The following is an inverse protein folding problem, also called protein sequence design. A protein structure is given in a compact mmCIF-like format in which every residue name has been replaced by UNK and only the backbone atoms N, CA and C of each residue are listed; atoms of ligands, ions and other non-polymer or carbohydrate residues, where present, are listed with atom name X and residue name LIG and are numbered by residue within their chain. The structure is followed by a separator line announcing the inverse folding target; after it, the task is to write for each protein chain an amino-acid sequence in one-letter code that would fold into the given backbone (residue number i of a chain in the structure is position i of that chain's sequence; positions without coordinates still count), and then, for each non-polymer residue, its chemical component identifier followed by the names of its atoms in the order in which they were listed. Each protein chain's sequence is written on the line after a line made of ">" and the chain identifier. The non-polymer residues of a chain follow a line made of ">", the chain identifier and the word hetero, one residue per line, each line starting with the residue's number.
data_IF_588216310479
#
_entry.id   IF_588216310479
#
_cell.length_a   1.000
_cell.length_b   1.000
_cell.length_c   1.000
_cell.angle_alpha   90.00
_cell.angle_beta   90.00
_cell.angle_gamma   90.00
#
_symmetry.space_group_name_H-M   'P 1'
#
loop_
_entity.id
_entity.type
_entity.pdbx_description
1 polymer ?
#
# COMPACT_ATOMS: atom_id res chain seq x y z
N UNK A 1 13.70 -9.72 -25.60
CA UNK A 1 13.95 -10.22 -24.14
C UNK A 1 14.76 -8.84 -23.52
N UNK A 2 15.62 -7.58 -23.40
CA UNK A 2 16.10 -6.58 -22.94
C UNK A 2 14.90 -5.64 -22.96
N UNK A 3 13.73 -5.91 -24.24
CA UNK A 3 12.58 -4.66 -24.00
C UNK A 3 11.90 -4.43 -22.99
N UNK A 4 11.38 -6.20 -22.68
CA UNK A 4 10.34 -6.10 -21.71
C UNK A 4 10.56 -5.68 -20.20
N UNK A 5 12.00 -5.34 -20.16
CA UNK A 5 12.44 -4.82 -18.96
C UNK A 5 12.46 -3.44 -18.54
N UNK A 6 11.70 -2.59 -19.93
CA UNK A 6 11.69 -1.11 -19.55
C UNK A 6 10.06 -0.54 -20.00
N UNK A 7 9.46 -0.90 -19.07
CA UNK A 7 7.89 -0.70 -18.96
C UNK A 7 7.73 0.10 -18.01
N UNK A 8 8.42 0.31 -17.33
CA UNK A 8 7.75 2.07 -16.23
C UNK A 8 6.83 2.67 -17.33
N UNK A 9 5.53 2.47 -17.57
CA UNK A 9 4.62 3.18 -18.10
C UNK A 9 3.73 3.83 -17.07
N UNK A 10 4.40 5.47 -16.68
CA UNK A 10 3.98 6.33 -15.93
C UNK A 10 2.32 6.53 -16.47
N UNK A 11 1.31 5.73 -16.07
CA UNK A 11 0.16 5.54 -16.10
C UNK A 11 -0.81 5.75 -15.25
N UNK A 12 -1.43 6.65 -14.12
CA UNK A 12 -1.86 6.38 -13.47
C UNK A 12 -3.19 6.06 -13.49
N UNK A 13 -3.83 4.92 -12.56
CA UNK A 13 -4.38 4.18 -12.33
C UNK A 13 -5.34 4.70 -11.34
N UNK A 14 -7.17 4.53 -11.55
CA UNK A 14 -7.82 4.20 -9.90
C UNK A 14 -8.30 2.80 -10.31
N UNK A 15 -8.11 1.78 -8.93
CA UNK A 15 -8.85 0.10 -9.05
C UNK A 15 -9.99 0.48 -8.11
N UNK A 16 -10.45 -0.49 -7.62
CA UNK A 16 -11.02 -0.82 -6.25
C UNK A 16 -10.60 -2.53 -5.92
N UNK A 17 -10.53 -2.52 -5.04
CA UNK A 17 -9.77 -3.51 -4.41
C UNK A 17 -11.13 -4.57 -3.97
N UNK A 18 -11.81 -4.60 -4.08
CA UNK A 18 -13.84 -5.45 -4.34
C UNK A 18 -13.23 -6.47 -5.48
N UNK A 19 -13.63 -7.44 -5.01
CA UNK A 19 -13.31 -8.82 -6.38
C UNK A 19 -15.17 -8.36 -6.66
N UNK A 20 -15.04 -8.89 -7.84
CA UNK A 20 -16.27 -9.14 -8.73
C UNK A 20 -17.40 -9.91 -8.09
N UNK A 21 -18.36 -9.55 -8.02
CA UNK A 21 -19.53 -9.92 -7.13
C UNK A 21 -20.35 -10.84 -8.09
N UNK A 22 -20.12 -10.74 -9.70
CA UNK A 22 -21.62 -10.99 -10.28
C UNK A 22 -20.57 -11.82 -11.94
N UNK A 23 -20.40 -13.08 -11.86
CA UNK A 23 -20.40 -13.57 -13.70
C UNK A 23 -21.08 -12.94 -14.57
N UNK A 24 -20.36 -12.81 -15.85
CA UNK A 24 -21.37 -12.43 -17.12
C UNK A 24 -22.51 -13.89 -17.13
N UNK A 25 -23.32 -13.18 -17.86
CA UNK A 25 -23.99 -14.29 -18.15
C UNK A 25 -23.78 -14.95 -19.26
N UNK A 26 -24.14 -16.31 -19.25
CA UNK A 26 -23.61 -17.31 -20.07
C UNK A 26 -24.01 -16.88 -21.32
N UNK A 27 -23.37 -17.22 -22.36
CA UNK A 27 -23.51 -16.99 -23.84
C UNK A 27 -24.67 -17.81 -23.99
N UNK A 28 -25.35 -17.75 -25.69
CA UNK A 28 -26.31 -18.96 -26.25
C UNK A 28 -25.46 -19.95 -26.98
N UNK A 29 -26.01 -20.81 -26.85
CA UNK A 29 -25.50 -21.87 -27.94
C UNK A 29 -24.81 -21.38 -29.23
N UNK A 30 -25.36 -20.64 -30.24
CA UNK A 30 -24.97 -19.71 -31.38
C UNK A 30 -24.26 -19.33 -31.11
N UNK A 31 -24.01 -18.09 -29.98
CA UNK A 31 -23.20 -17.39 -30.17
C UNK A 31 -21.83 -17.90 -29.16
N UNK A 32 -21.63 -18.91 -28.62
CA UNK A 32 -20.77 -19.70 -28.22
C UNK A 32 -19.93 -20.37 -29.24
N UNK A 33 -20.62 -20.61 -30.44
CA UNK A 33 -20.10 -21.39 -31.35
C UNK A 33 -19.40 -20.54 -31.98
N UNK A 34 -19.71 -19.13 -32.85
CA UNK A 34 -18.86 -17.89 -33.31
C UNK A 34 -19.11 -16.90 -32.61
N UNK A 35 -18.25 -16.54 -31.36
CA UNK A 35 -18.59 -15.75 -31.11
C UNK A 35 -17.82 -14.61 -31.85
N UNK A 36 -16.60 -14.52 -32.19
CA UNK A 36 -16.06 -13.18 -33.21
C UNK A 36 -17.43 -12.54 -33.99
N UNK A 37 -18.53 -13.54 -34.60
CA UNK A 37 -19.60 -12.52 -35.66
C UNK A 37 -20.26 -11.67 -34.74
N UNK A 38 -20.60 -12.13 -33.64
CA UNK A 38 -21.47 -11.44 -32.97
C UNK A 38 -20.84 -10.06 -32.47
N UNK A 39 -19.28 -9.71 -32.39
CA UNK A 39 -18.53 -8.82 -31.88
C UNK A 39 -19.12 -7.72 -32.79
N UNK A 40 -18.97 -5.81 -31.53
CA UNK A 40 -18.84 -4.72 -32.69
C UNK A 40 -17.36 -4.38 -33.08
N UNK A 41 -16.09 -4.92 -32.42
CA UNK A 41 -15.55 -5.21 -33.30
C UNK A 41 -14.66 -6.09 -32.77
N UNK A 42 -13.26 -6.38 -33.61
CA UNK A 42 -12.79 -8.10 -33.28
C UNK A 42 -11.98 -7.54 -31.55
N UNK A 43 -12.06 -8.43 -31.17
CA UNK A 43 -11.51 -8.49 -29.62
C UNK A 43 -12.04 -7.73 -28.49
N UNK A 44 -13.35 -7.19 -28.95
CA UNK A 44 -14.42 -6.73 -28.27
C UNK A 44 -15.56 -7.73 -26.90
N UNK A 45 -15.58 -7.43 -25.55
CA UNK A 45 -15.98 -8.50 -24.92
C UNK A 45 -17.94 -8.63 -25.62
N UNK A 46 -18.73 -9.77 -25.46
CA UNK A 46 -19.90 -9.32 -26.04
C UNK A 46 -20.75 -9.26 -25.70
N UNK A 47 -20.68 -9.14 -24.29
CA UNK A 47 -21.51 -9.03 -22.86
C UNK A 47 -20.78 -7.85 -22.77
N UNK A 48 -21.86 -6.28 -21.54
CA UNK A 48 -21.56 -5.78 -21.42
C UNK A 48 -22.19 -5.93 -19.47
N UNK A 49 -20.58 -6.13 -18.91
CA UNK A 49 -21.08 -6.29 -17.37
C UNK A 49 -21.79 -5.11 -16.83
N UNK A 50 -23.30 -5.14 -15.91
CA UNK A 50 -24.06 -3.89 -15.35
C UNK A 50 -23.10 -3.77 -14.18
N UNK A 51 -22.79 -2.22 -14.45
CA UNK A 51 -22.70 -1.69 -13.56
C UNK A 51 -23.76 -1.04 -12.84
N UNK A 52 -24.04 -0.34 -11.18
CA UNK A 52 -23.97 0.43 -10.62
C UNK A 52 -23.97 1.43 -10.73
N UNK A 53 -24.52 2.58 -11.41
CA UNK A 53 -23.79 3.79 -11.72
C UNK A 53 -23.36 4.68 -10.95
N UNK A 54 -23.17 4.31 -9.29
CA UNK A 54 -22.11 5.07 -8.68
C UNK A 54 -21.23 4.71 -8.12
N UNK A 55 -20.82 3.25 -8.47
CA UNK A 55 -19.45 2.85 -8.89
C UNK A 55 -18.37 3.48 -9.82
N UNK A 56 -19.34 3.52 -11.19
CA UNK A 56 -17.91 4.62 -12.30
C UNK A 56 -18.17 6.19 -11.70
N UNK A 57 -19.16 6.52 -10.82
CA UNK A 57 -19.43 7.72 -10.86
C UNK A 57 -17.54 8.54 -9.54
N UNK A 58 -17.98 7.16 -8.46
CA UNK A 58 -16.83 7.28 -7.70
C UNK A 58 -15.05 7.34 -8.26
N UNK A 59 -14.89 6.53 -9.35
CA UNK A 59 -14.11 6.33 -10.02
C UNK A 59 -13.82 7.80 -10.68
N UNK A 60 -14.71 8.45 -11.22
CA UNK A 60 -14.38 9.38 -12.13
C UNK A 60 -14.01 10.65 -11.44
N UNK A 61 -14.83 10.60 -9.90
CA UNK A 61 -14.33 11.45 -8.83
C UNK A 61 -13.34 11.17 -8.31
N UNK A 62 -12.60 10.21 -8.46
CA UNK A 62 -11.58 10.07 -7.26
C UNK A 62 -10.35 10.17 -8.37
N UNK A 63 -10.25 10.05 -10.07
CA UNK A 63 -9.53 10.20 -10.79
C UNK A 63 -9.34 11.82 -11.08
N UNK A 64 -10.44 12.85 -11.30
CA UNK A 64 -10.76 14.53 -11.29
C UNK A 64 -9.93 15.10 -9.73
N UNK A 65 -10.16 14.46 -8.40
CA UNK A 65 -9.32 15.01 -7.51
C UNK A 65 -7.77 14.48 -7.54
N UNK A 66 -7.64 13.27 -7.84
CA UNK A 66 -6.14 12.83 -8.32
C UNK A 66 -5.31 14.31 -8.95
N UNK A 67 -5.78 14.76 -10.20
CA UNK A 67 -5.33 15.35 -11.09
C UNK A 67 -5.44 16.83 -10.47
N UNK A 68 -6.90 17.44 -9.94
CA UNK A 68 -6.52 18.50 -9.42
C UNK A 68 -5.26 18.55 -8.32
N UNK A 69 -5.10 17.92 -7.35
CA UNK A 69 -4.11 17.77 -6.71
C UNK A 69 -2.94 17.88 -7.02
N UNK A 70 -2.36 17.00 -8.45
CA UNK A 70 -1.27 17.38 -9.20
C UNK A 70 -1.42 18.82 -9.29
N UNK A 71 -2.03 19.06 -10.23
CA UNK A 71 -2.28 20.91 -11.28
C UNK A 71 -2.34 22.25 -9.91
N UNK A 72 -2.78 21.78 -8.71
CA UNK A 72 -2.57 22.72 -7.27
C UNK A 72 -1.08 22.65 -6.88
N UNK A 73 -0.19 21.69 -7.48
CA UNK A 73 1.05 21.20 -7.04
C UNK A 73 1.23 20.68 -5.74
N UNK A 74 -0.10 20.39 -4.90
CA UNK A 74 -0.16 19.25 -3.78
C UNK A 74 -0.43 17.76 -4.11
N UNK A 75 0.62 17.22 -4.78
CA UNK A 75 0.08 15.56 -5.16
C UNK A 75 -0.08 14.84 -4.01
N UNK A 76 -1.39 13.54 -4.21
CA UNK A 76 -0.88 12.81 -3.16
C UNK A 76 0.03 12.11 -2.88
N UNK A 77 1.08 11.86 -1.91
CA UNK A 77 2.00 11.73 -1.46
C UNK A 77 2.74 10.01 -1.80
N UNK A 78 1.41 9.93 -1.14
CA UNK A 78 1.17 7.53 -1.31
C UNK A 78 0.19 7.44 -1.50
N UNK A 79 -0.47 7.03 -3.01
CA UNK A 79 -1.83 6.40 -2.96
C UNK A 79 -1.93 5.21 -2.90
N UNK A 80 -2.61 4.19 -2.22
CA UNK A 80 -2.71 3.26 -1.80
C UNK A 80 -2.36 1.95 -3.15
N UNK A 81 -1.07 1.74 -3.45
CA UNK A 81 -0.43 0.84 -4.25
C UNK A 81 -0.77 -0.38 -4.75
N UNK A 82 -0.62 -1.29 -3.79
CA UNK A 82 -1.85 -2.72 -3.60
C UNK A 82 -2.90 -2.62 -2.34
N UNK A 83 -3.69 -3.94 -3.02
CA UNK A 83 -4.79 -4.01 -1.71
C UNK A 83 -4.09 -4.79 -0.80
N UNK A 84 -4.74 -4.18 0.55
CA UNK A 84 -3.88 -4.63 1.91
C UNK A 84 -3.74 -6.47 2.12
N UNK A 85 -2.80 -6.88 2.59
CA UNK A 85 -3.14 -8.18 3.26
C UNK A 85 -4.43 -8.46 3.85
N UNK A 86 -5.00 -9.99 3.38
CA UNK A 86 -5.55 -10.26 4.59
C UNK A 86 -4.76 -10.16 6.16
N UNK A 87 -6.02 -9.61 7.52
CA UNK A 87 -5.44 -10.39 9.12
C UNK A 87 -4.54 -11.94 8.89
N UNK A 88 -5.05 -12.56 8.30
CA UNK A 88 -4.33 -14.38 8.24
C UNK A 88 -3.02 -14.21 7.37
N UNK A 89 -2.92 -13.62 6.41
CA UNK A 89 -1.75 -13.51 5.63
C UNK A 89 -0.52 -13.00 6.15
N UNK A 90 -0.96 -11.46 7.12
CA UNK A 90 -0.11 -10.60 7.47
C UNK A 90 0.39 -11.45 8.72
N UNK A 91 -0.30 -12.02 9.60
CA UNK A 91 0.35 -13.15 10.59
C UNK A 91 1.18 -13.87 9.96
N UNK A 92 0.69 -14.58 8.88
CA UNK A 92 1.85 -15.74 8.29
C UNK A 92 2.86 -14.70 7.95
N UNK A 93 3.14 -13.57 7.54
CA UNK A 93 4.45 -13.08 7.04
C UNK A 93 5.00 -12.44 8.19
N UNK A 94 4.45 -12.11 9.33
CA UNK A 94 5.24 -11.56 10.73
C UNK A 94 5.58 -12.65 11.23
N UNK A 95 5.12 -14.10 11.45
CA UNK A 95 5.57 -15.34 11.52
C UNK A 95 6.84 -16.04 11.30
N UNK A 96 6.49 -15.85 9.91
CA UNK A 96 7.59 -16.55 9.44
C UNK A 96 9.00 -15.08 9.22
N UNK A 97 9.07 -14.45 9.27
CA UNK A 97 10.05 -13.20 9.55
C UNK A 97 10.44 -13.42 11.00
N UNK A 98 9.29 -13.36 12.33
CA UNK A 98 10.04 -13.65 13.50
C UNK A 98 10.51 -15.33 13.18
N UNK A 99 10.12 -16.30 12.88
CA UNK A 99 11.05 -17.81 12.87
C UNK A 99 12.33 -17.89 12.18
N UNK A 100 12.39 -17.21 11.31
CA UNK A 100 13.96 -16.51 10.73
C UNK A 100 14.57 -16.24 11.28
N UNK A 101 14.30 -15.05 12.05
CA UNK A 101 15.46 -14.26 12.77
C UNK A 101 15.60 -14.70 13.84
N UNK A 102 14.43 -16.03 14.61
CA UNK A 102 15.51 -16.39 15.58
C UNK A 102 16.14 -17.80 15.08
N UNK A 103 16.30 -18.32 13.69
CA UNK A 103 16.68 -19.24 13.82
C UNK A 103 18.28 -19.01 12.65
N UNK A 104 18.18 -17.44 12.21
CA UNK A 104 19.34 -16.82 11.40
C UNK A 104 20.41 -16.23 12.47
N UNK A 105 19.51 -15.57 13.76
CA UNK A 105 20.30 -14.27 14.57
C UNK A 105 20.24 -14.84 15.83
N UNK A 106 19.55 -15.92 16.56
CA UNK A 106 19.18 -16.53 17.39
C UNK A 106 17.86 -16.12 18.52
N UNK A 107 17.87 -16.42 19.06
CA UNK A 107 16.81 -15.83 20.13
C UNK A 107 16.54 -14.59 20.54
N UNK A 108 17.82 -14.17 21.17
CA UNK A 108 17.82 -13.33 21.87
C UNK A 108 17.83 -11.61 20.84
N UNK A 109 18.17 -11.71 19.68
CA UNK A 109 17.81 -10.51 18.62
C UNK A 109 16.22 -10.83 18.31
N UNK A 110 15.87 -12.19 17.93
CA UNK A 110 14.61 -12.37 17.52
C UNK A 110 13.99 -11.66 18.36
N UNK A 111 14.10 -11.55 20.09
CA UNK A 111 12.97 -11.20 20.96
C UNK A 111 12.82 -9.30 20.81
N UNK A 112 13.94 -8.92 20.43
CA UNK A 112 14.11 -7.50 20.23
C UNK A 112 13.58 -7.24 19.17
N UNK A 113 13.44 -8.37 18.00
CA UNK A 113 13.04 -7.50 16.87
C UNK A 113 11.43 -7.63 16.79
N UNK A 114 11.07 -8.70 17.61
CA UNK A 114 9.47 -9.05 18.09
C UNK A 114 8.87 -7.77 18.55
N UNK A 115 9.53 -7.11 19.49
CA UNK A 115 9.32 -5.75 20.20
C UNK A 115 9.02 -4.64 19.23
N UNK A 116 9.94 -4.72 17.90
CA UNK A 116 10.40 -3.58 17.41
C UNK A 116 9.58 -3.71 15.42
N UNK A 117 8.79 -4.81 15.25
CA UNK A 117 8.85 -5.23 13.95
C UNK A 117 7.03 -5.92 14.57
N UNK A 118 5.99 -5.65 14.07
CA UNK A 118 4.76 -5.69 14.45
C UNK A 118 3.89 -6.32 13.10
N UNK A 119 2.52 -6.71 13.52
CA UNK A 119 1.81 -6.84 11.88
C UNK A 119 1.65 -5.06 11.15
N UNK A 120 1.41 -4.23 12.08
CA UNK A 120 1.57 -3.02 11.01
C UNK A 120 2.20 -2.74 10.12
N UNK A 121 4.00 -3.07 10.54
CA UNK A 121 5.47 -3.09 10.16
C UNK A 121 5.30 -3.79 8.98
N UNK A 122 5.04 -4.93 8.86
CA UNK A 122 5.07 -6.25 8.16
C UNK A 122 4.29 -5.81 7.07
N UNK A 123 2.86 -5.22 7.12
CA UNK A 123 1.58 -4.43 6.45
C UNK A 123 2.71 -3.32 5.51
N UNK A 124 2.94 -2.09 6.26
CA UNK A 124 3.54 -1.11 5.53
C UNK A 124 4.32 -1.59 4.78
N UNK A 125 5.41 -2.44 5.28
CA UNK A 125 6.49 -2.81 4.20
C UNK A 125 5.71 -3.61 3.22
N UNK A 126 4.98 -4.48 3.02
CA UNK A 126 4.22 -5.37 2.20
C UNK A 126 3.65 -3.87 0.86
N UNK A 127 2.89 -3.20 1.45
CA UNK A 127 1.99 -1.98 0.68
C UNK A 127 2.66 -0.85 0.20
N UNK A 128 2.96 -0.20 1.14
CA UNK A 128 3.64 0.78 1.12
C UNK A 128 4.78 0.89 0.49
N UNK A 129 5.89 0.71 0.94
CA UNK A 129 7.16 0.08 0.65
C UNK A 129 8.17 -0.62 -0.37
N UNK A 130 6.96 -1.77 -0.63
CA UNK A 130 7.22 -2.58 -1.66
C UNK A 130 6.39 -3.07 -3.02
N UNK A 131 5.06 -2.27 -2.25
CA UNK A 131 3.62 -2.12 -3.17
C UNK A 131 3.61 -4.05 -4.21
N UNK A 132 3.33 -4.62 -2.86
CA UNK A 132 3.36 -6.24 -3.26
C UNK A 132 4.28 -6.63 -3.78
N UNK A 133 5.60 -5.86 -4.47
CA UNK A 133 6.61 -6.30 -5.70
C UNK A 133 7.68 -6.88 -4.83
N UNK A 134 8.30 -7.96 -5.41
CA UNK A 134 9.95 -8.20 -5.14
C UNK A 134 10.90 -7.08 -4.90
N UNK A 135 11.49 -6.74 -4.07
CA UNK A 135 12.51 -5.69 -4.08
C UNK A 135 13.33 -5.83 -5.30
N UNK A 136 13.90 -7.01 -5.28
CA UNK A 136 14.92 -7.83 -6.11
C UNK A 136 14.83 -7.86 -7.69
N UNK A 137 13.42 -8.47 -8.04
CA UNK A 137 12.89 -8.91 -9.26
C UNK A 137 12.27 -7.80 -9.65
N UNK A 138 11.61 -7.24 -9.22
CA UNK A 138 10.20 -6.05 -9.27
C UNK A 138 8.95 -6.87 -9.57
N UNK A 139 8.96 -8.12 -9.80
CA UNK A 139 7.70 -9.14 -10.02
C UNK A 139 6.68 -8.96 -9.06
N UNK A 140 5.47 -8.62 -9.16
CA UNK A 140 4.68 -8.23 -8.78
C UNK A 140 4.04 -9.87 -7.83
N UNK A 141 3.59 -9.87 -6.77
CA UNK A 141 2.79 -11.04 -5.96
C UNK A 141 1.67 -11.16 -6.64
N UNK A 142 2.19 -12.27 -6.85
CA UNK A 142 1.05 -13.08 -7.93
C UNK A 142 -0.32 -13.40 -7.11
N UNK A 143 -1.05 -14.21 -7.25
CA UNK A 143 -2.41 -14.93 -6.41
C UNK A 143 -1.66 -15.51 -4.96
N UNK A 144 -0.30 -16.53 -5.09
CA UNK A 144 0.10 -16.39 -4.25
C UNK A 144 1.14 -16.00 -3.70
N UNK A 145 1.61 -15.49 -2.84
CA UNK A 145 2.50 -14.30 -2.21
C UNK A 145 3.34 -15.71 -1.42
N UNK A 146 4.32 -16.05 -2.14
CA UNK A 146 5.81 -16.69 -2.14
C UNK A 146 6.35 -15.52 -1.28
N UNK A 147 6.06 -14.31 -1.32
CA UNK A 147 7.30 -13.35 -1.15
C UNK A 147 7.29 -13.12 0.77
N UNK A 148 8.44 -13.19 1.01
CA UNK A 148 8.78 -12.98 2.98
C UNK A 148 9.21 -11.99 2.79
N UNK A 149 9.49 -11.43 4.26
CA UNK A 149 10.08 -9.97 4.45
C UNK A 149 11.90 -10.69 5.71
N UNK A 150 12.91 -10.17 4.52
CA UNK A 150 13.97 -10.22 5.47
C UNK A 150 14.68 -9.10 5.63
N UNK A 151 15.92 -8.93 6.17
CA UNK A 151 17.25 -7.70 6.34
C UNK A 151 17.58 -7.56 5.23
N UNK A 152 17.36 -6.26 5.18
CA UNK A 152 18.26 -5.69 3.69
C UNK A 152 19.78 -6.29 4.26
N UNK A 153 20.20 -5.31 5.28
CA UNK A 153 21.84 -4.96 5.98
C UNK A 153 22.27 -6.29 6.83
N UNK A 154 22.04 -7.42 7.04
CA UNK A 154 22.71 -8.64 7.42
C UNK A 154 23.01 -7.93 9.11
N UNK A 155 24.20 -6.60 8.64
CA UNK A 155 25.02 -6.62 10.09
C UNK A 155 23.98 -5.54 10.88
N UNK A 156 22.78 -4.96 10.55
CA UNK A 156 21.85 -4.34 11.36
C UNK A 156 20.38 -5.34 11.39
N UNK A 157 20.04 -5.30 13.08
CA UNK A 157 18.78 -5.71 13.32
C UNK A 157 17.55 -5.53 12.50
N UNK A 158 16.50 -6.32 12.30
CA UNK A 158 15.36 -6.07 11.50
C UNK A 158 15.22 -4.61 12.20
N UNK A 159 14.36 -4.17 11.06
CA UNK A 159 13.79 -2.53 11.58
C UNK A 159 12.93 -1.95 10.66
N UNK A 160 12.20 -1.01 10.45
CA UNK A 160 11.52 -0.38 9.74
C UNK A 160 11.95 0.20 8.85
N UNK A 161 13.50 0.36 8.67
CA UNK A 161 13.88 1.11 7.66
C UNK A 161 14.98 -0.38 7.27
N UNK A 162 15.08 -1.28 7.53
CA UNK A 162 16.11 -2.41 7.30
C UNK A 162 15.43 -3.61 6.31
N UNK A 163 14.20 -3.72 5.97
CA UNK A 163 13.23 -4.88 6.09
C UNK A 163 13.22 -4.78 4.35
N UNK A 164 13.34 -5.84 3.43
CA UNK A 164 13.00 -5.99 2.13
C UNK A 164 11.77 -6.98 1.82
N UNK A 165 11.03 -7.04 1.00
CA UNK A 165 10.04 -8.43 0.45
C UNK A 165 11.31 -9.04 -0.78
N UNK A 166 11.09 -10.09 -0.59
CA UNK A 166 11.85 -11.00 -1.64
C UNK A 166 11.14 -12.42 -1.59
N UNK A 167 11.39 -13.15 -2.58
CA UNK A 167 10.71 -14.64 -2.89
C UNK A 167 12.24 -15.18 -1.66
N UNK A 168 11.06 -16.51 -1.73
CA UNK A 168 11.71 -17.15 -0.97
C UNK A 168 13.38 -17.80 -1.40
N UNK A 169 13.78 -17.56 -2.92
CA UNK A 169 15.16 -18.22 -3.12
C UNK A 169 16.38 -16.84 -2.89
N UNK A 170 15.87 -15.75 -3.25
CA UNK A 170 16.46 -14.43 -2.60
C UNK A 170 16.61 -14.19 -1.10
N UNK A 171 15.73 -14.55 -0.64
CA UNK A 171 15.54 -14.29 0.75
C UNK A 171 17.01 -15.06 1.69
N UNK A 172 16.93 -16.62 1.20
CA UNK A 172 17.88 -17.79 1.49
C UNK A 172 19.13 -17.08 1.51
N UNK A 173 19.31 -16.22 0.12
CA UNK A 173 20.61 -16.49 -1.05
C UNK A 173 21.09 -14.57 -0.27
N UNK A 174 20.03 -14.13 0.24
CA UNK A 174 20.45 -12.35 1.08
C UNK A 174 21.01 -13.29 2.68
N UNK A 175 20.15 -14.08 2.85
CA UNK A 175 20.99 -15.16 4.45
C UNK A 175 22.07 -15.38 4.60
N UNK A 176 22.50 -15.89 3.45
CA UNK A 176 23.66 -16.83 3.26
C UNK A 176 25.10 -15.86 2.57
N UNK A 177 24.63 -14.98 1.59
CA UNK A 177 25.99 -14.20 1.09
C UNK A 177 26.03 -12.68 1.19
N UNK A 178 24.57 -12.01 2.56
CA UNK A 178 24.52 -11.15 2.18
C UNK A 178 23.93 -10.37 0.86
N UNK A 179 23.91 -8.74 0.90
CA UNK A 179 23.55 -8.32 -0.70
C UNK A 179 24.54 -8.25 -1.69
N UNK A 180 25.61 -8.55 -1.05
CA UNK A 180 26.77 -8.26 -2.26
C UNK A 180 26.30 -9.03 -3.95
N UNK A 181 25.86 -9.59 -3.84
CA UNK A 181 25.63 -10.67 -4.97
C UNK A 181 24.19 -9.39 -6.04
N UNK A 182 23.63 -9.02 -5.60
CA UNK A 182 22.28 -7.95 -5.92
C UNK A 182 23.36 -7.15 -6.89
N UNK A 183 22.43 -6.89 -8.03
CA UNK A 183 23.25 -5.69 -9.10
C UNK A 183 23.19 -4.64 -8.87
N UNK A 184 24.00 -3.80 -8.85
CA UNK A 184 24.12 -2.55 -8.30
C UNK A 184 23.49 -1.49 -8.65
N UNK A 185 22.58 -1.70 -9.73
CA UNK A 185 21.84 -0.82 -10.18
C UNK A 185 20.64 -0.94 -9.45
N UNK A 186 20.59 -2.49 -8.88
CA UNK A 186 18.76 -2.82 -7.86
C UNK A 186 19.57 -2.35 -6.33
N UNK A 187 20.41 -2.74 -6.05
CA UNK A 187 20.90 -2.41 -4.71
C UNK A 187 20.70 -0.84 -4.46
N UNK A 188 20.73 0.46 -5.46
CA UNK A 188 20.54 1.54 -5.69
C UNK A 188 19.09 1.72 -5.35
N UNK A 189 18.70 0.99 -5.95
CA UNK A 189 17.11 1.29 -6.03
C UNK A 189 16.50 0.74 -4.61
N UNK A 190 17.09 -0.17 -4.07
CA UNK A 190 16.48 -0.71 -2.85
C UNK A 190 17.01 0.27 -1.54
N UNK A 191 18.07 0.43 -2.00
CA UNK A 191 18.37 1.37 -0.70
C UNK A 191 17.73 2.85 -1.05
N UNK A 192 17.15 3.14 -1.95
CA UNK A 192 16.69 4.80 -2.05
C UNK A 192 15.57 4.60 -1.08
N UNK A 193 14.73 3.50 -1.81
CA UNK A 193 13.07 3.43 -1.20
C UNK A 193 13.69 2.90 0.44
N UNK A 194 14.57 2.67 1.34
CA UNK A 194 14.79 2.41 2.66
C UNK A 194 15.36 3.98 3.38
N UNK A 195 16.10 4.44 1.77
CA UNK A 195 15.97 5.87 3.04
C UNK A 195 15.64 6.84 2.80
N UNK A 196 14.31 6.99 1.53
CA UNK A 196 12.88 7.20 1.86
C UNK A 196 12.14 6.94 2.81
N UNK A 197 12.17 5.73 3.33
CA UNK A 197 11.60 5.08 4.40
C UNK A 197 11.84 5.79 6.18
N UNK A 198 13.76 6.29 6.30
CA UNK A 198 14.47 6.36 6.96
C UNK A 198 13.42 7.92 6.82
N UNK A 199 13.94 9.02 6.11
CA UNK A 199 13.14 10.36 5.73
C UNK A 199 12.04 10.42 6.11
N UNK A 200 11.29 9.71 5.75
CA UNK A 200 9.71 9.78 6.18
C UNK A 200 9.06 9.44 7.69
N UNK A 201 10.36 8.49 8.18
CA UNK A 201 9.83 8.61 9.98
C UNK A 201 11.00 9.38 10.25
N UNK A 202 11.60 10.07 9.91
CA UNK A 202 12.84 11.22 10.68
C UNK A 202 11.74 12.44 10.67
N UNK A 203 11.20 12.67 9.78
CA UNK A 203 10.01 14.05 9.17
C UNK A 203 8.76 13.54 10.25
N UNK A 204 8.08 12.53 10.93
CA UNK A 204 6.99 12.18 11.14
C UNK A 204 7.41 12.31 12.63
N UNK A 205 8.78 12.18 13.51
CA UNK A 205 9.46 12.07 14.43
C UNK A 205 9.50 13.27 14.98
N UNK A 206 10.19 14.54 13.84
CA UNK A 206 9.98 16.18 13.85
C UNK A 206 8.69 16.87 14.42
N UNK A 207 7.40 16.09 13.45
CA UNK A 207 6.25 17.00 13.21
C UNK A 207 5.50 16.64 14.52
N UNK A 208 5.70 14.94 15.29
CA UNK A 208 5.49 14.80 16.44
C UNK A 208 5.97 15.60 17.74
N UNK A 209 7.28 15.45 17.73
CA UNK A 209 7.76 16.60 18.95
C UNK A 209 7.87 17.95 18.40
N UNK A 210 7.54 18.28 17.28
CA UNK A 210 6.92 19.66 17.22
C UNK A 210 5.54 20.18 18.02
N UNK A 211 5.00 18.88 17.83
CA UNK A 211 3.48 18.85 17.85
C UNK A 211 3.44 18.85 19.99
N UNK A 212 4.11 18.13 20.47
CA UNK A 212 4.34 17.75 21.78
C UNK A 212 4.65 19.01 22.45
N UNK A 213 5.78 20.16 21.75
CA UNK A 213 6.43 20.64 22.29
C UNK A 213 5.54 21.91 22.45
N UNK A 214 4.67 22.28 21.18
CA UNK A 214 3.46 23.23 20.60
C UNK A 214 2.71 22.82 21.92
N UNK A 215 2.36 21.71 22.39
CA UNK A 215 1.20 21.22 23.55
C UNK A 215 1.54 21.44 24.77
N UNK A 216 2.38 21.43 25.35
CA UNK A 216 3.63 21.77 26.13
C UNK A 216 3.74 23.28 26.78
N UNK A 217 3.85 23.71 25.76
CA UNK A 217 3.71 25.15 26.00
C UNK A 217 2.61 26.13 25.40
N UNK A 218 1.66 25.29 25.52
CA UNK A 218 -0.05 25.91 25.08
C UNK A 218 -0.56 25.24 26.76
N UNK A 219 0.41 24.66 27.69
CA UNK A 219 0.04 23.98 28.86
C UNK A 219 0.35 25.32 30.13
N UNK A 220 1.29 25.51 29.43
CA UNK A 220 2.36 26.61 30.29
C UNK A 220 1.89 27.73 30.17
N UNK A 221 0.82 28.30 29.27
CA UNK A 221 0.60 29.69 29.05
C UNK A 221 -0.67 29.65 29.43
N UNK A 222 -1.33 28.23 29.90
CA UNK A 222 -2.73 28.20 30.61
C UNK A 222 -4.08 28.19 29.55
N UNK A 223 -3.64 28.09 28.37
CA UNK A 223 -4.56 28.32 27.37
C UNK A 223 -5.10 26.94 27.10
N UNK A 224 -4.26 25.79 27.97
CA UNK A 224 -4.90 24.39 27.34
C UNK A 224 -6.66 24.31 27.35
N UNK A 225 -7.24 24.80 28.42
CA UNK A 225 -8.38 24.58 28.61
C UNK A 225 -9.36 25.31 27.44
N UNK A 226 -8.45 26.76 27.16
CA UNK A 226 -9.23 27.12 25.80
C UNK A 226 -9.06 26.30 24.59
N UNK A 227 -7.83 26.12 23.79
CA UNK A 227 -7.48 25.50 23.12
C UNK A 227 -7.99 23.75 22.98
N UNK A 228 -8.71 23.34 24.14
CA UNK A 228 -9.39 21.87 23.92
C UNK A 228 -10.92 22.40 23.53
N UNK A 229 -11.41 23.76 24.05
CA UNK A 229 -12.43 24.30 23.42
C UNK A 229 -12.91 24.59 22.56
N UNK A 230 -11.83 25.08 21.78
CA UNK A 230 -11.98 25.93 20.16
C UNK A 230 -11.55 24.09 19.20
N UNK A 231 -10.45 23.39 19.92
CA UNK A 231 -10.52 22.18 18.79
C UNK A 231 -11.99 20.98 19.38
N UNK A 232 -12.80 21.69 20.51
CA UNK A 232 -13.79 20.27 20.55
C UNK A 232 -14.84 21.42 19.41
N UNK A 233 -14.84 22.97 19.79
CA UNK A 233 -15.80 23.59 18.88
C UNK A 233 -15.80 23.04 17.77
N UNK A 234 -14.07 23.12 16.88
CA UNK A 234 -14.05 22.52 15.74
C UNK A 234 -14.99 21.28 15.02
N UNK A 235 -14.33 20.40 16.09
CA UNK A 235 -14.59 19.30 16.25
C UNK A 235 -16.66 19.01 15.51
N UNK A 236 -17.70 19.59 16.51
CA UNK A 236 -19.05 19.73 16.76
C UNK A 236 -18.87 20.13 15.09
N UNK A 237 -18.83 21.33 14.61
CA UNK A 237 -19.14 21.71 13.29
C UNK A 237 -18.76 20.26 12.31
N UNK A 238 -17.27 19.97 12.13
CA UNK A 238 -16.91 18.79 11.26
C UNK A 238 -17.69 17.96 11.91
N UNK A 239 -18.24 17.35 13.08
CA UNK A 239 -18.60 15.97 12.96
C UNK A 239 -20.64 16.31 12.49
N UNK A 240 -20.63 18.00 12.78
CA UNK A 240 -22.45 17.88 12.10
C UNK A 240 -22.59 18.21 10.67
N UNK A 241 -20.99 19.01 9.65
CA UNK A 241 -20.91 18.59 8.71
C UNK A 241 -20.60 17.07 8.40
N UNK A 242 -20.65 16.42 8.67
CA UNK A 242 -20.05 14.66 8.65
C UNK A 242 -21.41 14.04 8.94
N UNK A 243 -22.53 14.74 9.58
CA UNK A 243 -23.65 14.03 10.12
C UNK A 243 -24.63 14.46 8.82
N UNK A 244 -24.57 15.99 8.38
CA UNK A 244 -25.66 15.87 7.14
C UNK A 244 -25.48 15.44 6.29
N UNK A 245 -24.07 14.71 6.01
CA UNK A 245 -23.24 14.18 4.40
C UNK A 245 -24.05 12.63 4.73
N UNK A 246 -23.16 12.19 5.96
CA UNK A 246 -23.97 10.52 6.38
C UNK A 246 -25.25 10.67 6.59
N UNK A 247 -26.42 11.91 6.93
CA UNK A 247 -27.43 10.90 6.58
C UNK A 247 -28.00 10.60 5.66
N UNK A 248 -27.46 10.95 4.41
CA UNK A 248 -27.65 10.56 3.08
C UNK A 248 -27.01 8.99 2.91
N UNK A 249 -26.36 8.52 3.57
CA UNK A 249 -25.52 7.44 3.32
C UNK A 249 -25.78 6.31 4.36
N UNK A 250 -27.26 6.31 5.19
CA UNK A 250 -27.07 5.00 5.98
C UNK A 250 -28.09 4.22 4.98
N UNK A 251 -27.11 3.58 3.87
CA UNK A 251 -27.78 2.50 3.07
C UNK A 251 -26.74 1.35 1.95
N UNK A 252 -25.33 2.32 1.78
CA UNK A 252 -24.64 1.55 1.33
C UNK A 252 -22.69 1.12 1.18
N UNK A 253 -22.31 0.38 1.18
CA UNK A 253 -21.28 -0.49 1.74
C UNK A 253 -19.97 0.15 1.68
N UNK A 254 -19.19 0.04 2.68
CA UNK A 254 -18.15 0.53 2.65
C UNK A 254 -16.81 0.21 1.15
N UNK A 255 -17.36 0.98 0.56
CA UNK A 255 -15.75 1.15 -1.18
C UNK A 255 -15.30 1.79 -0.66
N UNK A 256 -13.74 0.95 -0.56
CA UNK A 256 -12.55 1.55 -0.29
C UNK A 256 -12.07 2.05 -2.08
N UNK A 257 -11.94 3.08 -1.88
CA UNK A 257 -11.61 3.23 -3.59
C UNK A 257 -9.76 3.48 -3.40
N UNK A 258 -9.21 2.94 -3.82
CA UNK A 258 -7.82 2.85 -3.89
C UNK A 258 -6.83 3.51 -5.12
N UNK A 259 -6.62 5.10 -5.06
CA UNK A 259 -5.55 5.29 -6.29
C UNK A 259 -4.07 4.70 -6.41
N UNK A 260 -3.62 4.30 -7.46
CA UNK A 260 -2.35 3.74 -7.56
C UNK A 260 -1.41 4.56 -8.21
N UNK A 261 -0.57 5.33 -7.44
CA UNK A 261 0.50 6.02 -7.80
C UNK A 261 1.94 5.11 -8.25
N UNK A 262 1.89 3.98 -9.08
CA UNK A 262 3.24 3.02 -8.99
C UNK A 262 4.01 4.48 -10.21
N UNK A 263 4.68 5.32 -9.31
CA UNK A 263 5.46 6.03 -10.00
C UNK A 263 6.46 4.71 -9.94
N UNK A 264 6.89 4.77 -11.38
CA UNK A 264 7.63 4.06 -11.97
C UNK A 264 8.65 4.79 -13.00
#
# INVERSE_FOLDING_TARGET
>A
AAEARRIMMAVDAVYSSEPAVKALMPLADAQAANPEEFGLLAGFRLRVIPVLGTVPALFGQAVAGHALCELAGKPIADPVPAPGLSQTALTKLTNRLQSREAKVHGERDSALVQQRVDHAVCGYHFTQVWRGRDALDCVPAGKKPKLGLTRWAMDRPASIDNLVLADERGIVRLEKEGNGWVDPEVAEQVEGRLAWVRASLAADKRATTEAAAAMEAALARGSALEATREAAAESEWLWAGAYLLSGFAVGCATVAVGVNVARR
#
